data_IF_501689890577
#
_entry.id   IF_501689890577
#
_cell.length_a   1.000
_cell.length_b   1.000
_cell.length_c   1.000
_cell.angle_alpha   90.00
_cell.angle_beta   90.00
_cell.angle_gamma   90.00
#
_symmetry.space_group_name_H-M   'P 1'
#
loop_
_entity.id
_entity.type
_entity.pdbx_description
1 polymer ?
#
# COMPACT_ATOMS: atom_id res chain seq x y z
N UNK A 1 13.94 4.96 -10.93
CA UNK A 1 12.93 5.74 -11.41
C UNK A 1 11.12 6.04 -11.05
N UNK A 2 10.64 4.78 -11.31
CA UNK A 2 9.09 5.08 -11.34
C UNK A 2 8.69 5.01 -9.76
N UNK A 3 10.02 3.90 -8.75
CA UNK A 3 9.34 4.02 -7.41
C UNK A 3 10.00 5.28 -6.75
N UNK A 4 10.60 6.42 -6.97
CA UNK A 4 10.95 7.24 -6.81
C UNK A 4 9.98 8.53 -7.27
N UNK A 5 9.15 8.01 -7.90
CA UNK A 5 8.00 9.10 -8.57
C UNK A 5 6.61 8.73 -7.10
N UNK A 6 5.94 7.52 -6.87
CA UNK A 6 5.54 7.42 -5.93
C UNK A 6 6.16 7.25 -4.49
N UNK A 7 7.16 7.72 -4.20
CA UNK A 7 7.38 8.14 -2.82
C UNK A 7 6.62 9.67 -2.67
N UNK A 8 6.57 10.78 -3.90
CA UNK A 8 5.62 11.84 -3.93
C UNK A 8 4.34 11.47 -5.09
N UNK A 9 3.53 10.26 -4.60
CA UNK A 9 2.13 9.97 -5.16
C UNK A 9 0.80 11.01 -5.37
N UNK A 10 0.97 10.67 -3.56
CA UNK A 10 -0.13 11.72 -3.19
C UNK A 10 -0.06 13.02 -3.81
N UNK A 11 0.88 14.17 -3.81
CA UNK A 11 1.82 15.17 -4.10
C UNK A 11 1.35 15.64 -5.73
N UNK A 12 1.83 14.26 -6.05
CA UNK A 12 1.80 14.67 -8.13
C UNK A 12 0.15 14.66 -8.22
N UNK A 13 -0.69 13.07 -7.53
CA UNK A 13 -2.18 13.07 -7.92
C UNK A 13 -2.80 14.70 -7.63
N UNK A 14 -2.94 14.99 -6.36
CA UNK A 14 -3.27 16.36 -6.02
C UNK A 14 -3.40 17.08 -7.00
N UNK A 15 -2.00 17.20 -7.38
CA UNK A 15 -1.52 18.59 -8.57
C UNK A 15 -1.82 17.96 -10.16
N UNK A 16 -2.24 16.87 -10.17
CA UNK A 16 -3.14 16.43 -11.21
C UNK A 16 -4.25 16.69 -11.32
N UNK A 17 -5.16 16.45 -10.18
CA UNK A 17 -6.66 16.15 -10.18
C UNK A 17 -7.40 17.04 -8.74
N UNK A 18 -6.91 18.28 -8.51
CA UNK A 18 -7.49 18.94 -7.79
C UNK A 18 -9.02 18.88 -7.90
N UNK A 19 -9.68 18.69 -8.32
CA UNK A 19 -11.41 18.79 -8.28
C UNK A 19 -11.15 17.66 -6.71
N UNK A 20 -10.51 16.93 -6.29
CA UNK A 20 -10.64 16.19 -5.59
C UNK A 20 -10.42 16.25 -3.87
N UNK A 21 -9.74 17.59 -3.98
CA UNK A 21 -9.44 18.33 -3.02
C UNK A 21 -10.85 19.59 -2.34
N UNK A 22 -11.56 18.92 -3.36
CA UNK A 22 -12.64 20.33 -3.63
C UNK A 22 -13.40 19.57 -2.30
N UNK A 23 -13.49 20.70 -1.04
CA UNK A 23 -14.83 19.84 0.17
C UNK A 23 -15.52 21.05 0.28
N UNK A 24 -17.01 20.72 0.27
CA UNK A 24 -17.99 21.30 0.71
C UNK A 24 -17.59 22.18 2.33
N UNK A 25 -18.10 23.31 2.74
CA UNK A 25 -18.20 23.89 4.02
C UNK A 25 -19.48 23.16 4.73
N UNK A 26 -19.12 22.61 6.09
CA UNK A 26 -20.07 22.25 6.50
C UNK A 26 -19.50 20.91 7.56
N UNK A 27 -20.15 20.10 8.26
CA UNK A 27 -19.93 18.82 9.16
C UNK A 27 -19.97 17.57 8.55
N UNK A 28 -19.08 17.26 8.59
CA UNK A 28 -18.88 15.60 7.97
C UNK A 28 -20.25 14.93 8.27
N UNK A 29 -20.91 14.41 6.47
CA UNK A 29 -21.97 13.09 7.22
C UNK A 29 -21.79 11.74 7.66
N UNK A 30 -22.44 11.15 8.10
CA UNK A 30 -22.54 9.98 8.79
C UNK A 30 -22.09 9.10 7.85
N UNK A 31 -20.98 8.08 8.32
CA UNK A 31 -20.43 6.94 7.42
C UNK A 31 -21.25 6.28 6.34
N UNK A 32 -22.64 5.97 6.92
CA UNK A 32 -23.46 5.37 6.16
C UNK A 32 -24.00 5.93 5.13
N UNK A 33 -24.02 7.15 4.99
CA UNK A 33 -24.81 8.48 4.08
C UNK A 33 -23.48 8.35 2.77
N UNK A 34 -22.11 8.42 3.05
CA UNK A 34 -20.63 8.50 2.73
C UNK A 34 -20.67 7.26 2.04
N UNK A 35 -20.97 6.08 2.36
CA UNK A 35 -21.27 4.44 1.69
C UNK A 35 -22.26 4.50 1.10
N UNK A 36 -23.75 4.96 1.55
CA UNK A 36 -24.39 5.51 0.28
C UNK A 36 -24.04 5.93 -0.82
N UNK A 37 -23.88 6.90 -0.55
CA UNK A 37 -23.23 8.33 -1.94
C UNK A 37 -22.04 7.64 -2.77
N UNK A 38 -21.23 6.44 -2.10
CA UNK A 38 -20.20 5.96 -3.03
C UNK A 38 -21.34 4.92 -4.16
N UNK A 39 -22.04 4.18 -3.48
CA UNK A 39 -22.82 2.96 -4.19
C UNK A 39 -23.86 4.27 -5.11
N UNK A 40 -24.44 5.19 -4.56
CA UNK A 40 -25.41 5.56 -5.90
C UNK A 40 -24.33 5.70 -7.00
N UNK A 41 -22.74 5.83 -7.09
CA UNK A 41 -22.22 6.42 -7.91
C UNK A 41 -22.32 4.94 -9.23
N UNK A 42 -22.66 4.23 -8.55
CA UNK A 42 -22.60 2.39 -9.49
C UNK A 42 -23.57 1.66 -8.52
N UNK A 43 -24.86 1.99 -8.82
CA UNK A 43 -26.20 0.87 -8.00
C UNK A 43 -25.98 -0.41 -8.35
N UNK A 44 -25.60 -1.02 -9.61
CA UNK A 44 -25.35 -2.20 -9.83
C UNK A 44 -24.46 -3.07 -9.27
N UNK A 45 -23.17 -2.45 -8.32
CA UNK A 45 -22.20 -2.98 -7.82
C UNK A 45 -22.49 -3.48 -6.44
N UNK A 46 -21.91 -3.88 -5.71
CA UNK A 46 -21.55 -4.64 -4.73
C UNK A 46 -21.77 -3.25 -3.09
N UNK A 47 -21.51 -3.24 -2.20
CA UNK A 47 -21.01 -2.06 -1.06
C UNK A 47 -19.16 -2.09 -1.77
N UNK A 48 -18.60 -0.81 -1.19
CA UNK A 48 -17.55 -0.69 -1.20
C UNK A 48 -16.73 -1.61 -0.53
N UNK A 49 -15.85 -1.91 -1.26
CA UNK A 49 -15.09 -3.32 -0.23
C UNK A 49 -14.36 -2.51 0.86
N UNK A 50 -14.07 -1.24 0.80
CA UNK A 50 -12.81 -0.38 1.60
C UNK A 50 -13.48 1.53 1.28
N UNK A 51 -13.34 1.84 2.57
CA UNK A 51 -13.93 3.54 2.95
C UNK A 51 -11.87 4.08 3.20
N UNK A 52 -11.47 4.79 2.56
CA UNK A 52 -10.44 5.32 2.85
C UNK A 52 -10.84 6.66 3.52
N UNK A 53 -10.41 6.96 4.57
CA UNK A 53 -10.89 8.19 5.61
C UNK A 53 -9.86 9.64 5.16
N UNK A 54 -10.07 10.40 5.41
CA UNK A 54 -9.49 11.87 5.16
C UNK A 54 -8.77 12.31 6.10
N UNK A 55 -7.00 12.03 5.78
CA UNK A 55 -6.09 12.55 6.24
C UNK A 55 -5.82 13.89 6.92
N UNK A 56 -6.17 14.59 6.33
CA UNK A 56 -6.19 16.25 6.56
C UNK A 56 -7.63 17.04 5.92
N UNK A 57 -7.91 18.31 6.53
CA UNK A 57 -9.32 18.74 6.24
C UNK A 57 -9.89 18.88 5.26
N UNK A 58 -8.70 19.24 4.18
CA UNK A 58 -8.98 18.90 2.60
C UNK A 58 -9.37 17.95 1.77
N UNK A 59 -8.83 16.75 2.57
CA UNK A 59 -8.90 15.79 1.79
C UNK A 59 -10.50 14.92 1.88
N UNK A 60 -10.63 14.08 0.47
CA UNK A 60 -11.68 13.15 0.67
C UNK A 60 -11.90 11.81 1.58
N UNK A 61 -13.44 11.64 1.08
CA UNK A 61 -13.18 9.80 1.07
C UNK A 61 -12.88 9.29 0.03
N UNK A 62 -12.16 7.67 0.10
CA UNK A 62 -12.05 7.32 -1.02
C UNK A 62 -12.69 5.96 -1.08
N UNK A 63 -13.77 5.52 -1.43
CA UNK A 63 -14.32 4.32 -1.76
C UNK A 63 -13.77 3.16 -2.65
N UNK A 64 -13.23 2.33 -2.45
CA UNK A 64 -12.40 1.62 -3.24
C UNK A 64 -13.42 0.35 -3.86
N UNK A 65 -13.56 -0.22 -4.91
CA UNK A 65 -14.84 -1.03 -5.35
C UNK A 65 -14.07 -2.23 -6.03
N UNK A 66 -13.99 -3.35 -5.84
CA UNK A 66 -13.39 -4.43 -6.63
C UNK A 66 -14.62 -4.96 -7.52
N UNK A 67 -14.01 -4.55 -9.08
CA UNK A 67 -14.85 -4.14 -10.24
C UNK A 67 -14.87 -5.68 -10.91
N UNK A 68 -15.79 -6.78 -11.11
CA UNK A 68 -15.94 -7.67 -11.81
C UNK A 68 -15.19 -7.78 -12.92
N UNK A 69 -14.10 -8.32 -13.34
CA UNK A 69 -13.41 -7.90 -14.53
C UNK A 69 -13.69 -9.08 -15.39
N UNK A 70 -13.67 -8.50 -16.85
CA UNK A 70 -14.49 -9.12 -18.04
C UNK A 70 -12.73 -9.83 -18.77
N UNK A 71 -12.65 -10.69 -17.96
CA UNK A 71 -11.68 -12.23 -18.48
C UNK A 71 -9.99 -12.00 -18.22
N UNK A 72 -9.80 -11.19 -17.28
CA UNK A 72 -8.46 -11.60 -16.94
C UNK A 72 -8.01 -11.79 -15.86
N UNK A 73 -7.29 -12.95 -15.24
CA UNK A 73 -6.92 -13.11 -13.53
C UNK A 73 -6.67 -11.89 -12.56
N UNK A 74 -7.04 -10.70 -13.29
CA UNK A 74 -6.95 -9.63 -12.23
C UNK A 74 -8.17 -8.70 -11.69
N UNK A 75 -8.36 -8.68 -10.35
CA UNK A 75 -9.04 -7.38 -9.99
C UNK A 75 -9.20 -6.53 -10.64
N UNK A 76 -10.08 -6.08 -11.14
CA UNK A 76 -10.18 -4.22 -11.47
C UNK A 76 -11.18 -3.45 -10.61
N UNK A 77 -9.65 -2.52 -9.82
CA UNK A 77 -10.32 -1.74 -9.16
C UNK A 77 -10.71 -0.14 -9.31
N UNK A 78 -11.92 0.31 -8.55
CA UNK A 78 -12.15 1.85 -8.77
C UNK A 78 -12.33 2.14 -7.90
N UNK A 79 -11.92 3.44 -8.18
CA UNK A 79 -11.78 4.67 -6.65
C UNK A 79 -12.95 5.53 -6.87
N UNK A 80 -13.71 5.50 -6.11
CA UNK A 80 -14.68 6.71 -5.72
C UNK A 80 -14.61 7.78 -5.12
N UNK A 81 -13.98 8.96 -5.29
CA UNK A 81 -14.13 10.10 -4.32
C UNK A 81 -14.90 11.06 -3.97
N UNK A 82 -15.38 10.57 -2.36
CA UNK A 82 -17.02 11.58 -2.02
C UNK A 82 -16.59 12.81 -1.19
N UNK A 83 -16.66 13.53 -1.48
CA UNK A 83 -17.23 14.84 -0.57
C UNK A 83 -17.43 14.80 0.88
N UNK A 84 -16.79 14.41 1.79
CA UNK A 84 -17.68 14.17 3.52
C UNK A 84 -18.71 15.13 3.89
N UNK A 85 -18.44 16.26 3.44
CA UNK A 85 -19.59 17.32 3.99
C UNK A 85 -21.24 17.20 3.38
N UNK A 86 -20.92 17.00 1.63
CA UNK A 86 -22.14 17.30 1.03
C UNK A 86 -22.25 15.53 0.05
N UNK A 87 -21.42 14.52 0.70
CA UNK A 87 -21.79 13.34 -0.18
C UNK A 87 -22.02 13.33 -1.60
N UNK A 88 -21.05 14.30 -2.56
CA UNK A 88 -21.33 14.15 -3.79
C UNK A 88 -19.45 13.84 -4.34
N UNK A 89 -20.04 12.75 -5.38
CA UNK A 89 -19.12 12.46 -5.85
C UNK A 89 -17.90 13.43 -6.70
N UNK A 90 -16.71 13.64 -6.36
CA UNK A 90 -15.86 14.28 -7.04
C UNK A 90 -15.05 13.59 -8.12
N UNK A 91 -15.15 12.42 -7.98
CA UNK A 91 -14.07 11.57 -8.93
C UNK A 91 -14.65 10.40 -8.98
N UNK A 92 -14.14 9.52 -10.05
CA UNK A 92 -14.78 8.67 -10.28
C UNK A 92 -13.78 7.49 -11.18
N UNK A 93 -12.51 6.74 -11.49
CA UNK A 93 -11.84 6.32 -11.40
C UNK A 93 -11.29 4.96 -11.38
N UNK A 94 -10.61 4.67 -12.68
CA UNK A 94 -10.40 3.13 -12.87
C UNK A 94 -9.23 2.83 -12.71
N UNK A 95 -8.56 1.97 -11.38
CA UNK A 95 -7.33 1.67 -10.75
C UNK A 95 -6.71 1.36 -12.28
N UNK A 96 -4.74 2.17 -12.11
CA UNK A 96 -4.37 1.62 -13.15
C UNK A 96 -4.56 2.40 -14.68
N UNK A 97 -5.39 3.58 -14.88
CA UNK A 97 -5.93 4.73 -15.85
C UNK A 97 -5.43 5.95 -15.46
N UNK A 98 -5.29 6.16 -14.63
CA UNK A 98 -4.73 7.42 -14.40
C UNK A 98 -3.32 7.62 -13.99
N UNK A 99 -2.28 8.74 -14.27
CA UNK A 99 -0.88 8.68 -14.08
C UNK A 99 -0.38 7.90 -13.18
N UNK A 100 -0.69 8.40 -11.99
CA UNK A 100 -0.05 7.86 -10.05
C UNK A 100 -0.54 6.71 -10.21
N UNK A 101 -1.37 5.72 -10.63
CA UNK A 101 -2.16 4.23 -10.64
C UNK A 101 -1.29 3.30 -11.65
N UNK A 102 -0.88 4.06 -13.06
CA UNK A 102 0.06 3.87 -13.97
C UNK A 102 1.13 3.44 -13.47
N UNK A 103 2.00 4.80 -13.14
CA UNK A 103 3.03 4.34 -12.39
C UNK A 103 3.35 3.37 -11.22
N UNK A 104 2.30 3.08 -10.27
CA UNK A 104 2.40 2.37 -9.65
C UNK A 104 2.22 0.63 -10.27
N UNK A 105 1.45 0.64 -11.20
CA UNK A 105 1.29 -1.06 -11.57
C UNK A 105 2.49 -1.22 -12.40
N UNK A 106 3.14 -0.17 -13.26
CA UNK A 106 4.61 -0.08 -14.20
C UNK A 106 5.40 -0.73 -13.20
N UNK A 107 5.67 -0.08 -11.50
CA UNK A 107 6.48 -0.26 -10.47
C UNK A 107 7.06 -1.55 -10.47
N UNK A 108 4.97 -2.25 -9.92
CA UNK A 108 5.28 -3.39 -9.11
C UNK A 108 4.97 -4.66 -9.94
N UNK A 109 4.29 -4.66 -11.46
CA UNK A 109 4.08 -5.56 -12.50
C UNK A 109 4.15 -5.27 -13.77
N UNK A 110 4.96 -3.93 -14.07
CA UNK A 110 5.55 -4.14 -15.47
C UNK A 110 4.13 -3.79 -16.40
N UNK A 111 3.05 -3.59 -15.77
CA UNK A 111 1.65 -3.84 -16.28
C UNK A 111 0.98 -4.98 -17.34
N UNK A 112 1.94 -6.28 -16.26
CA UNK A 112 1.91 -7.62 -16.83
C UNK A 112 1.01 -8.58 -15.85
N UNK A 113 0.35 -7.44 -14.56
CA UNK A 113 -0.38 -8.35 -13.52
C UNK A 113 0.61 -9.04 -13.06
N UNK A 114 -0.33 -10.52 -12.59
CA UNK A 114 0.42 -11.82 -11.81
C UNK A 114 1.89 -11.57 -12.23
N UNK A 115 1.88 -12.26 -13.24
CA UNK A 115 3.22 -12.52 -14.29
C UNK A 115 3.69 -11.60 -13.97
N UNK A 116 4.09 -10.55 -13.96
CA UNK A 116 4.66 -8.99 -14.44
C UNK A 116 5.35 -8.72 -12.94
N UNK A 117 4.70 -9.01 -11.55
CA UNK A 117 4.67 -8.94 -9.98
C UNK A 117 5.83 -10.09 -9.57
N UNK A 118 5.50 -11.43 -10.25
CA UNK A 118 6.34 -12.73 -9.95
C UNK A 118 7.76 -12.55 -11.04
N UNK A 119 7.64 -11.58 -11.83
CA UNK A 119 9.08 -11.19 -12.56
C UNK A 119 9.85 -10.08 -11.87
N UNK A 120 9.35 -9.10 -11.41
CA UNK A 120 9.66 -8.27 -10.35
C UNK A 120 10.48 -8.06 -9.47
N UNK A 121 9.75 -9.66 -8.55
CA UNK A 121 10.31 -10.55 -7.43
C UNK A 121 11.32 -11.44 -7.94
N UNK A 122 11.52 -11.88 -8.68
CA UNK A 122 12.76 -12.39 -9.23
C UNK A 122 14.04 -11.46 -9.55
N UNK A 123 13.65 -10.28 -10.09
CA UNK A 123 14.51 -9.61 -10.48
C UNK A 123 14.77 -8.89 -9.26
N UNK A 124 14.04 -8.33 -7.93
CA UNK A 124 15.01 -8.26 -6.64
C UNK A 124 15.86 -9.48 -6.24
N UNK A 125 15.47 -10.51 -6.61
CA UNK A 125 16.49 -11.59 -5.97
C UNK A 125 18.06 -11.12 -6.57
N UNK A 126 17.75 -11.30 -8.08
CA UNK A 126 19.32 -11.48 -8.65
C UNK A 126 19.51 -9.83 -8.40
N UNK A 127 18.79 -8.84 -7.85
CA UNK A 127 19.63 -7.63 -7.61
C UNK A 127 20.24 -7.93 -6.40
N UNK A 128 19.98 -8.76 -5.52
CA UNK A 128 20.61 -8.73 -4.05
C UNK A 128 21.95 -9.77 -4.30
N UNK A 129 21.70 -10.98 -5.41
CA UNK A 129 23.04 -11.55 -5.57
C UNK A 129 23.92 -10.82 -6.38
N UNK A 130 23.84 -9.79 -6.91
CA UNK A 130 24.44 -9.09 -8.15
C UNK A 130 25.71 -7.72 -6.47
N UNK A 131 24.43 -7.25 -5.81
CA UNK A 131 25.10 -6.57 -4.75
C UNK A 131 26.13 -7.52 -3.64
N UNK A 132 25.29 -8.21 -3.56
CA UNK A 132 25.99 -9.78 -2.98
C UNK A 132 27.76 -10.35 -3.55
N UNK A 133 27.48 -10.23 -4.64
CA UNK A 133 28.76 -10.99 -5.74
C UNK A 133 29.83 -9.66 -5.65
N UNK A 134 29.04 -8.36 -6.23
CA UNK A 134 29.74 -7.44 -6.40
C UNK A 134 30.61 -6.84 -5.17
N UNK A 135 29.90 -6.81 -3.71
CA UNK A 135 30.51 -6.52 -2.24
C UNK A 135 31.59 -7.75 -2.50
N UNK A 136 31.72 -8.68 -2.97
CA UNK A 136 32.69 -9.33 -2.40
C UNK A 136 33.95 -9.38 -3.32
N UNK A 137 33.85 -9.46 -4.83
CA UNK A 137 34.60 -8.87 -5.29
C UNK A 137 35.56 -7.52 -5.78
N UNK A 138 34.72 -6.19 -4.59
CA UNK A 138 35.15 -5.67 -4.28
C UNK A 138 36.30 -5.27 -3.30
N UNK A 139 35.99 -6.55 -1.90
CA UNK A 139 36.56 -6.53 -1.10
C UNK A 139 38.47 -6.37 -0.92
N UNK A 140 38.79 -5.61 -0.31
CA UNK A 140 40.37 -5.16 -0.95
C UNK A 140 40.97 -6.30 0.09
N UNK A 141 42.37 -6.53 0.17
CA UNK A 141 42.91 -7.05 0.58
C UNK A 141 43.25 -5.65 2.32
N UNK A 142 44.24 -6.73 3.16
CA UNK A 142 43.96 -5.96 4.17
C UNK A 142 45.20 -4.92 4.18
N UNK A 143 44.63 -3.83 4.76
CA UNK A 143 45.57 -2.46 4.46
C UNK A 143 45.28 -1.51 3.20
N UNK A 144 44.27 -1.66 2.19
CA UNK A 144 44.26 -1.28 1.14
C UNK A 144 42.94 -0.78 1.69
N UNK A 145 41.98 -0.72 2.24
CA UNK A 145 40.80 0.30 2.37
C UNK A 145 40.73 1.43 1.86
N UNK A 146 41.23 2.98 2.55
CA UNK A 146 41.15 3.59 2.40
C UNK A 146 41.72 3.89 0.60
N UNK A 147 42.64 3.35 -0.06
CA UNK A 147 42.99 3.49 -1.72
C UNK A 147 41.64 2.51 -2.59
N UNK A 148 40.76 1.23 -1.84
CA UNK A 148 39.54 1.20 -2.29
C UNK A 148 38.55 2.08 -2.34
N UNK A 149 38.54 3.37 -1.38
CA UNK A 149 37.46 4.15 -1.27
C UNK A 149 37.61 5.34 -1.74
N UNK A 150 39.01 5.36 -2.71
CA UNK A 150 39.50 7.08 -3.13
C UNK A 150 38.90 6.64 -4.49
N UNK A 151 38.88 7.99 -5.59
CA UNK A 151 39.11 8.46 -6.60
C UNK A 151 40.38 8.21 -7.05
N UNK A 152 41.38 7.62 -8.17
CA UNK A 152 42.43 8.05 -8.48
C UNK A 152 42.42 9.08 -9.53
N UNK A 153 43.17 10.00 -9.26
CA UNK A 153 43.13 11.04 -10.42
C UNK A 153 44.33 10.67 -11.30
N UNK A 154 43.67 10.89 -12.49
CA UNK A 154 44.78 10.74 -13.36
C UNK A 154 44.79 9.22 -14.69
N UNK A 155 43.52 8.99 -14.31
CA UNK A 155 43.20 7.23 -14.55
C UNK A 155 42.74 7.70 -16.53
N UNK A 156 42.26 6.63 -17.41
CA UNK A 156 42.23 6.47 -18.24
C UNK A 156 40.05 6.79 -18.28
N UNK A 157 39.70 6.97 -19.27
CA UNK A 157 37.86 7.15 -19.01
C UNK A 157 37.68 5.59 -18.25
N UNK A 158 37.92 4.72 -18.84
CA UNK A 158 37.44 3.50 -17.86
C UNK A 158 37.82 3.13 -16.72
N UNK A 159 38.87 3.60 -16.29
CA UNK A 159 39.41 3.39 -15.26
C UNK A 159 38.89 4.63 -14.24
N UNK A 160 38.13 5.74 -14.44
CA UNK A 160 37.19 6.75 -13.55
C UNK A 160 35.61 6.63 -14.03
N UNK A 161 35.16 5.57 -15.03
CA UNK A 161 34.03 4.45 -14.57
C UNK A 161 33.75 3.73 -13.73
N UNK A 162 34.99 2.78 -13.66
CA UNK A 162 34.88 1.74 -12.99
C UNK A 162 35.08 2.35 -11.56
N UNK A 163 36.02 3.34 -11.29
CA UNK A 163 36.15 4.09 -9.69
C UNK A 163 34.60 4.72 -9.33
N UNK A 164 33.79 5.15 -10.10
CA UNK A 164 32.77 5.95 -9.64
C UNK A 164 31.56 4.57 -9.60
N UNK A 165 31.11 3.66 -10.35
CA UNK A 165 30.65 2.63 -10.28
C UNK A 165 30.83 1.75 -8.56
N UNK A 166 32.43 1.40 -8.67
CA UNK A 166 32.69 1.03 -7.41
C UNK A 166 32.29 1.73 -5.83
N UNK A 167 32.76 3.09 -6.17
CA UNK A 167 32.43 3.91 -5.04
C UNK A 167 30.35 4.17 -5.00
N UNK A 168 29.86 4.51 -5.93
CA UNK A 168 28.32 4.88 -6.09
C UNK A 168 27.46 3.47 -5.71
N UNK A 169 28.27 2.22 -6.24
CA UNK A 169 27.84 0.98 -5.45
C UNK A 169 27.82 0.92 -4.42
N UNK A 170 28.87 1.05 -3.90
CA UNK A 170 29.34 0.82 -2.26
C UNK A 170 28.78 1.74 -1.47
N UNK A 171 28.58 2.97 -1.88
CA UNK A 171 27.57 3.79 -1.44
C UNK A 171 26.28 3.69 -1.53
N UNK A 172 25.24 2.77 -2.19
CA UNK A 172 24.12 2.61 -2.44
C UNK A 172 23.80 1.22 -1.80
N UNK A 173 24.67 0.25 -1.72
CA UNK A 173 24.51 -1.34 -1.26
C UNK A 173 23.40 -1.33 -0.77
N UNK A 174 23.75 -0.97 0.91
CA UNK A 174 22.68 -1.07 1.86
C UNK A 174 21.58 -0.61 1.42
N UNK A 175 21.17 0.30 1.31
CA UNK A 175 19.65 1.24 0.66
C UNK A 175 19.07 0.37 -0.51
N UNK A 176 20.09 0.09 -1.66
CA UNK A 176 19.20 -1.11 -2.34
C UNK A 176 18.94 -2.39 -2.18
N UNK A 177 20.01 -2.66 -1.31
CA UNK A 177 19.39 -4.41 -0.44
C UNK A 177 18.40 -4.16 0.60
N UNK A 178 18.07 -3.34 1.24
CA UNK A 178 16.55 -2.53 1.58
C UNK A 178 15.48 -3.13 0.69
N UNK A 179 15.62 -1.68 -0.26
CA UNK A 179 14.65 -2.38 -0.92
C UNK A 179 14.58 -3.28 -2.18
N UNK A 180 15.86 -4.15 -1.99
CA UNK A 180 15.26 -5.37 -2.63
C UNK A 180 14.64 -6.42 -1.79
N UNK A 181 15.11 -6.53 -0.91
CA UNK A 181 14.50 -7.37 0.08
C UNK A 181 13.55 -7.25 0.30
N UNK A 182 12.80 -5.66 0.39
CA UNK A 182 11.28 -5.69 0.67
C UNK A 182 10.61 -5.87 -0.51
N UNK A 183 11.29 -5.32 -1.31
CA UNK A 183 9.61 -5.86 -2.79
C UNK A 183 10.03 -7.26 -2.83
N UNK A 184 11.46 -7.68 -2.46
CA UNK A 184 11.42 -9.70 -2.76
C UNK A 184 10.02 -10.10 -2.11
N UNK A 185 9.99 -9.65 -0.69
CA UNK A 185 8.99 -9.77 0.45
C UNK A 185 7.32 -9.45 -0.13
N UNK A 186 7.17 -8.59 -0.63
CA UNK A 186 5.94 -7.98 -1.04
C UNK A 186 5.49 -9.12 -2.04
N UNK A 187 6.65 -9.11 -3.07
CA UNK A 187 6.00 -9.91 -4.05
C UNK A 187 5.92 -11.71 -3.75
N UNK A 188 6.82 -12.36 -2.68
CA UNK A 188 7.06 -13.34 -2.61
C UNK A 188 6.68 -13.47 -0.56
N UNK A 189 5.75 -13.14 0.02
CA UNK A 189 5.15 -13.19 1.49
C UNK A 189 5.65 -14.59 2.04
N UNK A 190 4.44 -15.55 1.35
CA UNK A 190 4.54 -16.79 1.82
C UNK A 190 6.09 -17.46 1.81
N UNK A 191 6.83 -17.53 0.98
CA UNK A 191 7.91 -17.79 0.89
C UNK A 191 9.12 -17.21 1.72
N UNK A 192 9.20 -15.63 2.18
CA UNK A 192 9.65 -15.27 3.42
C UNK A 192 9.19 -15.61 4.85
N UNK A 193 8.06 -15.52 4.86
CA UNK A 193 7.32 -15.73 5.79
C UNK A 193 7.32 -17.53 6.90
N UNK A 194 7.58 -18.42 5.53
CA UNK A 194 7.73 -19.82 6.20
C UNK A 194 9.51 -20.16 6.35
N UNK A 195 10.04 -18.75 5.81
CA UNK A 195 11.27 -19.28 6.46
C UNK A 195 12.13 -18.54 7.55
N UNK A 196 11.40 -17.58 7.53
CA UNK A 196 11.08 -16.57 9.03
C UNK A 196 10.96 -17.49 10.08
N UNK A 197 9.73 -18.24 9.84
CA UNK A 197 8.69 -19.28 11.20
C UNK A 197 10.19 -20.14 11.46
N UNK A 198 11.17 -20.63 10.73
CA UNK A 198 11.94 -20.84 11.55
C UNK A 198 12.92 -21.01 12.29
N UNK A 199 13.02 -19.74 12.71
CA UNK A 199 13.87 -18.91 13.39
C UNK A 199 12.94 -18.15 14.70
N UNK A 200 12.17 -17.46 14.39
CA UNK A 200 11.26 -16.92 15.37
C UNK A 200 9.53 -17.12 14.61
N UNK A 201 8.52 -17.14 16.28
CA UNK A 201 7.14 -17.15 15.85
C UNK A 201 6.48 -16.30 15.04
N UNK A 202 6.38 -16.23 14.05
CA UNK A 202 5.26 -15.07 13.08
C UNK A 202 3.86 -15.55 13.41
N UNK A 203 3.27 -14.70 13.58
CA UNK A 203 1.59 -14.56 13.52
C UNK A 203 1.19 -15.14 12.31
N UNK A 204 -0.18 -15.80 12.29
CA UNK A 204 -0.91 -15.94 11.19
C UNK A 204 -1.82 -14.89 10.58
N UNK A 205 -1.21 -14.78 9.47
CA UNK A 205 -1.61 -13.26 8.48
C UNK A 205 -3.06 -13.93 7.50
N UNK A 206 -2.53 -14.93 7.43
CA UNK A 206 -3.24 -15.13 6.45
C UNK A 206 -4.75 -15.09 6.14
N UNK A 207 -5.66 -14.90 5.03
CA UNK A 207 -7.26 -14.39 5.00
C UNK A 207 -8.24 -15.37 5.74
N UNK A 208 -7.42 -16.61 5.68
CA UNK A 208 -8.35 -17.68 6.94
C UNK A 208 -8.13 -17.30 8.00
N UNK A 209 -6.81 -16.69 8.56
CA UNK A 209 -7.49 -15.96 10.20
C UNK A 209 -7.72 -15.17 10.41
N UNK A 210 -8.65 -13.93 9.82
CA UNK A 210 -9.17 -13.10 9.55
C UNK A 210 -10.70 -13.31 10.38
N UNK A 211 -11.09 -13.19 11.57
CA UNK A 211 -12.32 -13.36 12.29
C UNK A 211 -13.30 -13.57 11.36
N UNK A 212 -13.84 -14.39 11.53
CA UNK A 212 -15.63 -14.10 11.04
C UNK A 212 -16.90 -13.54 12.34
N UNK A 213 -17.65 -13.27 11.45
CA UNK A 213 -19.24 -12.56 12.41
C UNK A 213 -19.73 -13.91 13.31
N UNK A 214 -20.36 -14.36 13.78
CA UNK A 214 -21.38 -14.95 14.38
C UNK A 214 -22.57 -14.51 13.84
N UNK A 215 -23.07 -15.61 13.15
CA UNK A 215 -24.74 -15.42 12.93
C UNK A 215 -25.88 -15.69 13.81
N UNK A 216 -26.68 -14.37 13.94
CA UNK A 216 -27.41 -14.14 14.96
C UNK A 216 -28.70 -14.20 14.27
N UNK A 217 -29.76 -15.10 14.08
CA UNK A 217 -30.45 -15.42 13.54
C UNK A 217 -31.84 -14.21 14.30
N UNK A 218 -31.81 -13.36 13.14
CA UNK A 218 -33.19 -11.87 13.41
C UNK A 218 -32.53 -11.08 13.93
N UNK A 219 -31.28 -10.91 14.16
CA UNK A 219 -30.36 -9.82 14.54
C UNK A 219 -29.60 -8.81 12.93
N UNK A 220 -30.36 -7.75 13.19
CA UNK A 220 -29.86 -6.61 12.31
C UNK A 220 -28.16 -6.21 12.43
N UNK A 221 -27.68 -6.28 11.19
CA UNK A 221 -25.78 -5.80 10.70
C UNK A 221 -26.27 -4.13 11.54
N UNK A 222 -24.74 -4.10 12.32
CA UNK A 222 -24.95 -2.55 12.75
C UNK A 222 -24.66 -1.78 11.57
N UNK A 223 -24.42 -0.40 11.52
CA UNK A 223 -24.08 0.90 10.75
C UNK A 223 -22.75 0.82 10.71
N UNK A 224 -21.97 1.20 9.77
CA UNK A 224 -20.49 1.97 9.35
C UNK A 224 -19.82 2.42 10.30
N UNK A 225 -21.08 3.84 11.01
CA UNK A 225 -20.73 4.63 12.03
C UNK A 225 -20.39 3.88 13.66
N UNK A 226 -21.32 2.93 13.70
CA UNK A 226 -21.22 2.29 14.91
C UNK A 226 -20.30 1.15 14.94
N UNK A 227 -19.87 0.64 13.99
CA UNK A 227 -18.33 -0.62 13.42
C UNK A 227 -17.18 0.39 14.21
N UNK A 228 -16.87 1.93 13.54
CA UNK A 228 -16.22 3.00 13.91
C UNK A 228 -16.29 3.25 15.16
N UNK A 229 -17.78 3.50 15.87
CA UNK A 229 -17.93 4.20 17.47
C UNK A 229 -16.79 2.91 18.36
N UNK A 230 -17.10 1.72 18.17
CA UNK A 230 -16.92 0.30 18.74
C UNK A 230 -15.00 -0.17 18.65
N UNK A 231 -14.64 0.31 17.56
CA UNK A 231 -13.06 0.10 17.23
C UNK A 231 -12.42 1.79 17.83
N UNK A 232 -13.18 2.68 18.59
CA UNK A 232 -12.48 4.27 18.63
C UNK A 232 -12.60 3.96 20.13
N UNK A 233 -13.35 3.10 20.71
CA UNK A 233 -13.19 2.55 22.48
C UNK A 233 -12.64 1.71 22.61
N UNK A 234 -12.05 0.85 22.02
CA UNK A 234 -10.81 0.16 22.28
C UNK A 234 -9.56 0.76 22.42
N UNK A 235 -9.29 1.44 21.43
CA UNK A 235 -8.34 2.32 21.13
C UNK A 235 -8.52 3.94 21.09
N UNK A 236 -9.06 4.44 21.95
CA UNK A 236 -9.70 6.28 21.89
C UNK A 236 -8.32 7.18 20.97
N UNK A 237 -7.55 6.82 21.50
CA UNK A 237 -6.34 7.76 20.99
C UNK A 237 -5.80 7.69 19.52
N UNK A 238 -5.69 6.30 18.88
CA UNK A 238 -5.87 6.13 17.54
C UNK A 238 -7.06 6.88 16.93
N UNK A 239 -6.45 7.47 15.45
CA UNK A 239 -6.98 7.79 13.97
C UNK A 239 -7.14 6.51 13.19
N UNK A 240 -8.84 6.58 12.97
CA UNK A 240 -9.29 5.90 12.13
C UNK A 240 -8.92 6.09 11.22
N UNK A 241 -8.20 5.10 10.03
CA UNK A 241 -7.11 5.53 8.76
C UNK A 241 -8.59 4.83 7.26
N UNK A 242 -9.04 3.56 7.75
CA UNK A 242 -9.82 3.07 6.60
C UNK A 242 -10.41 2.20 7.54
N UNK A 243 -11.83 2.01 6.44
CA UNK A 243 -12.87 0.88 7.25
C UNK A 243 -13.26 -0.06 5.85
N UNK A 244 -13.05 -1.52 6.31
CA UNK A 244 -13.31 -2.55 5.15
C UNK A 244 -14.67 -2.84 6.00
N UNK A 245 -15.50 -2.77 4.54
CA UNK A 245 -17.17 -3.39 4.90
C UNK A 245 -17.21 -4.62 4.33
N UNK A 246 -18.09 -5.49 5.55
CA UNK A 246 -18.84 -6.74 4.86
C UNK A 246 -19.81 -6.88 3.46
N UNK A 247 -19.36 -7.74 2.90
CA UNK A 247 -19.90 -8.52 2.09
C UNK A 247 -21.04 -9.51 1.84
N UNK A 248 -20.99 -9.98 2.99
CA UNK A 248 -21.82 -11.12 3.24
C UNK A 248 -21.72 -11.31 5.26
N UNK A 249 -22.73 -12.37 5.33
CA UNK A 249 -23.08 -12.42 6.64
C UNK A 249 -22.19 -12.93 7.69
N UNK A 250 -21.54 -13.29 7.11
CA UNK A 250 -19.92 -13.97 7.78
C UNK A 250 -18.73 -12.90 8.13
N UNK A 251 -18.87 -11.68 7.05
CA UNK A 251 -17.87 -10.72 7.15
C UNK A 251 -18.00 -10.11 8.45
N UNK A 252 -17.03 -9.92 8.42
CA UNK A 252 -16.42 -8.10 9.85
C UNK A 252 -16.56 -7.22 9.05
N UNK A 253 -16.45 -5.88 9.97
CA UNK A 253 -16.42 -4.89 9.84
C UNK A 253 -14.45 -4.54 10.20
N UNK A 254 -13.49 -4.58 9.35
CA UNK A 254 -12.01 -4.16 9.41
C UNK A 254 -12.20 -2.89 9.63
N UNK A 255 -11.60 -2.53 10.75
CA UNK A 255 -10.86 -1.05 10.79
C UNK A 255 -9.69 -1.02 11.16
N UNK A 256 -9.16 -0.01 9.90
CA UNK A 256 -7.62 0.49 10.28
C UNK A 256 -7.17 1.60 11.25
N UNK A 257 -6.55 1.37 12.08
CA UNK A 257 -6.48 2.54 13.16
C UNK A 257 -4.64 2.65 13.05
N UNK A 258 -4.34 3.76 13.28
CA UNK A 258 -3.29 4.38 13.43
C UNK A 258 -2.94 5.09 14.61
N UNK A 259 -2.34 4.79 15.71
CA UNK A 259 -1.55 5.15 17.57
C UNK A 259 -0.92 6.48 16.68
N UNK A 260 -0.87 6.91 17.63
CA UNK A 260 0.54 8.06 17.87
C UNK A 260 1.71 7.52 18.26
N UNK A 261 3.07 8.04 17.44
CA UNK A 261 4.52 7.66 16.97
C UNK A 261 4.49 6.75 16.21
N UNK A 262 3.61 5.72 15.65
CA UNK A 262 3.53 5.04 14.37
C UNK A 262 4.47 5.93 13.04
N UNK A 263 5.43 5.23 12.32
CA UNK A 263 6.28 5.63 11.66
C UNK A 263 5.36 5.69 10.23
N UNK A 264 4.27 4.82 10.21
CA UNK A 264 3.49 4.50 8.76
C UNK A 264 2.09 5.68 9.19
N UNK A 265 2.72 6.47 8.11
CA UNK A 265 1.72 7.48 7.99
C UNK A 265 0.30 6.93 7.26
N UNK A 266 0.21 6.15 6.31
CA UNK A 266 -0.80 5.30 5.60
C UNK A 266 -1.78 4.36 6.14
N UNK A 267 -2.14 3.68 6.67
CA UNK A 267 -3.32 2.58 6.80
C UNK A 267 -3.16 2.31 8.42
N UNK A 268 -2.24 2.76 8.80
CA UNK A 268 -1.55 2.66 10.53
C UNK A 268 -1.34 1.08 10.85
N UNK A 269 -0.91 0.09 11.54
CA UNK A 269 -0.36 -0.56 12.23
C UNK A 269 -1.52 -1.30 12.64
N UNK A 270 -2.55 -1.28 13.47
CA UNK A 270 -3.21 -1.67 14.39
C UNK A 270 -4.55 -1.55 13.75
N UNK A 271 -5.76 -3.06 13.77
CA UNK A 271 -6.45 -3.34 13.06
C UNK A 271 -7.59 -3.54 14.04
N UNK A 272 -8.81 -3.05 14.34
CA UNK A 272 -9.75 -3.67 14.63
C UNK A 272 -10.92 -4.57 14.09
N UNK A 273 -10.98 -5.65 14.16
CA UNK A 273 -12.25 -6.46 13.37
C UNK A 273 -13.75 -6.57 14.52
N UNK A 274 -14.81 -6.22 13.68
CA UNK A 274 -15.76 -5.68 14.47
C UNK A 274 -17.05 -6.55 13.63
N UNK A 275 -17.64 -7.85 14.71
CA UNK A 275 -18.51 -8.64 14.68
C UNK A 275 -19.68 -7.80 14.03
N UNK A 276 -20.13 -7.63 12.91
CA UNK A 276 -21.71 -6.98 12.42
C UNK A 276 -22.83 -7.13 12.81
N UNK A 277 -23.39 -8.10 14.32
CA UNK A 277 -24.02 -8.66 14.96
C UNK A 277 -24.38 -7.82 15.79
#
# INVERSE_FOLDING_TARGET
LTGSLLVFYKTIDEWMNPEQLVRTAGADLPLNQIVAAAQAAHPDWSVPDSLIFPLHEKDSFHAWFKVPSHGADRDDWRVVTIDPSSGRTLSDRQWGSYFVSFVYELHQGLLLGKVGESFVGILALFLLLSIATGLYLWWPASGKMRRALSLQGGGSPVRRQYDLHKLSGLGSALVLSLLAATGFYLEFPDAVISTVRWVSPVQDTSPQAEPHSDLRDGAAAILPDQAVAIARATLPDARVMWLGLPHDARDTFAVGLRQAGEVRQAGGHSEAWIDQY
#
